data_IF_657934377481
#
_entry.id   IF_657934377481
#
_cell.length_a   1.000
_cell.length_b   1.000
_cell.length_c   1.000
_cell.angle_alpha   90.00
_cell.angle_beta   90.00
_cell.angle_gamma   90.00
#
_symmetry.space_group_name_H-M   'P 1'
#
loop_
_entity.id
_entity.type
_entity.pdbx_description
1 polymer ?
#
# COMPACT_ATOMS: atom_id res chain seq x y z
N UNK A 1 25.11 -20.39 -26.25
CA UNK A 1 24.91 -18.91 -26.21
C UNK A 1 23.11 -18.76 -26.07
N UNK A 2 22.06 -20.12 -25.92
CA UNK A 2 20.98 -20.32 -26.00
C UNK A 2 20.56 -20.47 -24.62
N UNK A 3 21.34 -20.95 -23.76
CA UNK A 3 21.42 -21.46 -22.27
C UNK A 3 21.29 -20.33 -21.32
N UNK A 4 22.27 -19.37 -21.56
CA UNK A 4 22.50 -17.86 -20.84
C UNK A 4 21.40 -16.91 -20.79
N UNK A 5 20.58 -17.07 -21.79
CA UNK A 5 19.48 -15.85 -22.30
C UNK A 5 18.15 -16.54 -21.04
N UNK A 6 17.99 -17.86 -21.19
CA UNK A 6 16.96 -18.66 -20.47
C UNK A 6 17.19 -18.29 -18.87
N UNK A 7 18.27 -18.19 -18.34
CA UNK A 7 18.66 -18.03 -16.88
C UNK A 7 18.76 -16.73 -16.36
N UNK A 8 18.79 -15.36 -17.38
CA UNK A 8 18.64 -13.91 -17.24
C UNK A 8 17.15 -13.40 -16.87
N UNK A 9 16.51 -14.54 -17.84
CA UNK A 9 15.43 -14.08 -18.56
C UNK A 9 14.23 -14.43 -16.95
N UNK A 10 14.24 -15.73 -16.67
CA UNK A 10 14.08 -16.39 -15.51
C UNK A 10 14.31 -15.55 -13.87
N UNK A 11 15.71 -14.93 -14.28
CA UNK A 11 15.85 -13.74 -12.90
C UNK A 11 15.27 -12.55 -12.80
N UNK A 12 14.94 -12.13 -13.74
CA UNK A 12 14.49 -10.82 -14.12
C UNK A 12 12.80 -10.69 -13.75
N UNK A 13 12.24 -11.94 -13.86
CA UNK A 13 10.81 -11.54 -13.49
C UNK A 13 10.12 -11.73 -12.14
N UNK A 14 11.60 -12.81 -11.39
CA UNK A 14 11.31 -12.89 -9.31
C UNK A 14 10.83 -11.85 -8.48
N UNK A 15 11.05 -10.53 -9.32
CA UNK A 15 11.40 -9.62 -8.35
C UNK A 15 10.12 -8.40 -8.31
N UNK A 16 9.02 -8.67 -8.86
CA UNK A 16 7.98 -7.89 -9.21
C UNK A 16 7.57 -7.76 -7.12
N UNK A 17 7.41 -6.33 -6.76
CA UNK A 17 6.64 -5.68 -5.44
C UNK A 17 5.07 -6.38 -5.84
N UNK A 18 4.55 -7.30 -4.71
CA UNK A 18 3.37 -7.42 -4.55
C UNK A 18 2.90 -7.06 -3.06
N UNK A 19 1.75 -6.74 -2.66
CA UNK A 19 0.86 -6.17 -1.75
C UNK A 19 1.33 -7.02 -0.23
N UNK A 20 1.78 -8.40 -0.56
CA UNK A 20 2.76 -9.05 0.52
C UNK A 20 3.84 -8.80 0.42
N UNK A 21 4.75 -8.39 -0.12
CA UNK A 21 6.10 -7.77 0.10
C UNK A 21 6.80 -6.87 1.36
N UNK A 22 7.48 -7.63 2.28
CA UNK A 22 7.60 -6.30 3.20
C UNK A 22 9.41 -5.97 3.42
N UNK A 23 9.69 -5.17 3.88
CA UNK A 23 10.87 -5.16 3.76
C UNK A 23 11.29 -5.25 5.72
N UNK A 24 12.19 -5.58 6.02
CA UNK A 24 12.67 -5.03 7.66
C UNK A 24 13.69 -3.86 8.33
N UNK A 25 12.59 -3.37 8.88
CA UNK A 25 13.42 -2.04 9.13
C UNK A 25 13.94 -2.19 10.34
N UNK A 26 15.29 -0.95 10.55
CA UNK A 26 16.27 -0.99 12.19
C UNK A 26 15.23 -1.11 12.67
N UNK A 27 14.48 -0.98 13.32
CA UNK A 27 13.99 -1.02 14.61
C UNK A 27 13.47 -2.24 14.35
N UNK A 28 13.60 -3.69 13.60
CA UNK A 28 13.09 -4.88 14.04
C UNK A 28 12.00 -5.40 13.33
N UNK A 29 10.93 -4.25 12.74
CA UNK A 29 9.75 -4.54 12.34
C UNK A 29 9.74 -4.87 11.13
N UNK A 30 8.73 -5.55 10.22
CA UNK A 30 8.60 -5.48 9.31
C UNK A 30 7.76 -5.02 8.46
N UNK A 31 8.00 -4.06 7.63
CA UNK A 31 6.69 -2.92 6.89
C UNK A 31 6.39 -3.54 5.17
N UNK A 32 5.20 -3.44 5.02
CA UNK A 32 4.55 -3.62 3.47
C UNK A 32 5.23 -2.84 2.77
N UNK A 33 6.23 -2.94 1.56
CA UNK A 33 6.72 -1.78 0.44
C UNK A 33 5.52 -1.17 -0.15
N UNK A 34 4.59 -1.76 -0.43
CA UNK A 34 3.29 -1.48 -1.36
C UNK A 34 2.33 -0.98 -0.30
N UNK A 35 2.12 0.65 -0.01
CA UNK A 35 1.13 1.18 0.69
C UNK A 35 -0.16 2.20 0.03
N UNK A 36 -1.36 2.25 0.67
CA UNK A 36 -2.34 3.62 -0.11
C UNK A 36 -1.80 4.30 0.70
N UNK A 37 -1.61 5.70 -0.35
CA UNK A 37 -1.62 6.84 0.55
C UNK A 37 -3.22 7.75 0.69
N UNK A 38 -3.13 8.04 1.11
CA UNK A 38 -4.43 9.17 1.20
C UNK A 38 -4.71 10.25 1.51
N UNK A 39 -3.13 11.10 1.18
CA UNK A 39 -2.93 12.79 0.84
C UNK A 39 -3.94 13.25 0.15
N UNK A 40 -4.23 12.52 -1.01
CA UNK A 40 -5.24 13.30 -2.18
C UNK A 40 -6.82 13.81 -1.39
N UNK A 41 -7.29 12.96 -0.37
CA UNK A 41 -8.34 13.09 0.02
C UNK A 41 -8.81 13.70 1.39
N UNK A 42 -8.61 14.85 0.94
CA UNK A 42 -8.84 15.71 2.48
C UNK A 42 -9.80 15.67 3.10
N UNK A 43 -10.33 15.21 4.41
CA UNK A 43 -11.67 15.74 4.84
C UNK A 43 -11.79 17.13 5.44
N UNK A 44 -13.32 16.98 5.01
CA UNK A 44 -14.62 18.05 5.21
C UNK A 44 -15.48 17.51 5.84
N UNK A 45 -15.71 16.53 6.54
CA UNK A 45 -17.21 15.68 6.46
C UNK A 45 -17.80 14.74 5.04
N UNK A 46 -18.46 14.17 5.51
CA UNK A 46 -19.29 13.88 3.75
C UNK A 46 -19.61 14.81 2.80
N UNK A 47 -19.36 14.55 1.51
CA UNK A 47 -19.14 12.91 1.04
C UNK A 47 -17.97 12.51 0.59
N UNK A 48 -16.66 13.49 1.80
CA UNK A 48 -15.65 12.87 1.45
C UNK A 48 -14.78 11.51 2.09
N UNK A 49 -15.28 11.73 3.56
CA UNK A 49 -15.43 10.75 4.35
C UNK A 49 -15.77 9.50 3.84
N UNK A 50 -16.53 9.32 3.17
CA UNK A 50 -17.26 8.00 2.25
C UNK A 50 -16.09 7.86 1.47
N UNK A 51 -15.18 8.32 0.86
CA UNK A 51 -14.86 8.18 -0.36
C UNK A 51 -13.51 7.47 0.34
N UNK A 52 -12.62 8.35 1.47
CA UNK A 52 -11.50 7.77 2.34
C UNK A 52 -11.89 6.03 3.15
N UNK A 53 -13.25 6.11 3.52
CA UNK A 53 -13.51 4.82 4.08
C UNK A 53 -13.60 3.52 2.98
N UNK A 54 -14.65 3.86 2.15
CA UNK A 54 -14.16 2.78 0.67
C UNK A 54 -13.18 2.63 0.02
N UNK A 55 -12.34 3.50 0.32
CA UNK A 55 -11.06 3.50 -0.41
C UNK A 55 -10.08 2.04 0.52
N UNK A 56 -9.91 2.86 1.76
CA UNK A 56 -9.50 1.87 2.45
C UNK A 56 -10.08 0.50 2.75
N UNK A 57 -11.12 0.18 2.46
CA UNK A 57 -12.05 -1.26 2.47
C UNK A 57 -11.57 -1.90 1.29
N UNK A 58 -11.15 -1.26 -0.08
CA UNK A 58 -10.92 -1.71 -0.51
C UNK A 58 -9.69 -2.23 -1.30
N UNK A 59 -8.69 -1.30 -0.56
CA UNK A 59 -7.40 -1.80 -0.67
C UNK A 59 -7.35 -3.05 0.47
N UNK A 60 -7.79 -2.76 1.17
CA UNK A 60 -7.92 -3.94 2.28
C UNK A 60 -8.37 -5.33 1.73
N UNK A 61 -9.54 -5.09 0.91
CA UNK A 61 -9.81 -6.39 0.16
C UNK A 61 -8.91 -7.06 -0.55
N UNK A 62 -8.62 -6.42 -1.49
CA UNK A 62 -7.18 -6.62 -2.39
C UNK A 62 -5.99 -6.64 -1.94
N UNK A 63 -5.63 -6.72 -0.16
CA UNK A 63 -4.50 -7.09 0.36
C UNK A 63 -3.57 -6.41 1.11
N UNK A 64 -4.04 -4.72 0.57
CA UNK A 64 -3.07 -3.84 1.11
C UNK A 64 -2.57 -3.70 2.69
N UNK A 65 -1.72 -3.78 3.27
CA UNK A 65 -1.50 -4.10 5.00
C UNK A 65 -0.66 -2.84 5.57
N UNK A 66 -0.75 -1.57 4.93
CA UNK A 66 0.40 -0.84 4.90
C UNK A 66 -0.66 0.86 4.35
N UNK A 67 -1.77 1.54 4.86
CA UNK A 67 -2.45 2.97 4.92
C UNK A 67 -1.23 3.86 5.13
N UNK A 68 -0.94 4.95 4.60
CA UNK A 68 -0.28 6.07 4.99
C UNK A 68 -1.29 7.13 4.83
N UNK A 69 -1.25 7.91 5.86
CA UNK A 69 -1.92 9.03 6.55
C UNK A 69 -1.67 10.08 7.14
N UNK A 70 -1.60 11.77 7.37
CA UNK A 70 -1.20 12.32 7.90
C UNK A 70 -2.08 13.39 9.05
N UNK A 71 -1.88 13.84 9.77
CA UNK A 71 -3.09 14.70 10.51
C UNK A 71 -3.60 16.11 9.69
N UNK A 72 -2.22 16.59 8.59
CA UNK A 72 -2.75 17.79 7.61
C UNK A 72 -3.55 17.42 6.50
N UNK A 73 -3.82 15.72 6.74
CA UNK A 73 -4.93 15.34 5.56
C UNK A 73 -6.73 15.72 5.97
N UNK A 74 -6.52 15.71 7.48
CA UNK A 74 -7.94 16.19 8.83
C UNK A 74 -8.69 14.83 8.75
N UNK A 75 -8.02 13.40 7.67
CA UNK A 75 -8.90 12.67 7.42
C UNK A 75 -8.36 11.04 8.33
N UNK A 76 -7.82 11.19 9.18
CA UNK A 76 -7.10 10.03 10.01
C UNK A 76 -8.70 9.66 10.79
N UNK A 77 -9.56 10.37 11.22
CA UNK A 77 -11.07 9.97 11.91
C UNK A 77 -11.86 8.78 10.31
N UNK A 78 -11.89 9.24 8.71
CA UNK A 78 -12.43 8.39 8.51
C UNK A 78 -11.38 7.35 7.99
N UNK A 79 -10.17 7.58 7.73
CA UNK A 79 -9.51 6.00 7.87
C UNK A 79 -9.45 4.91 8.85
N UNK A 80 -9.62 5.22 9.99
CA UNK A 80 -9.81 4.47 11.49
C UNK A 80 -11.31 4.22 11.21
N UNK A 81 -12.37 4.44 10.49
CA UNK A 81 -13.84 3.89 10.79
C UNK A 81 -13.53 2.75 9.34
N UNK A 82 -12.90 2.35 8.82
CA UNK A 82 -12.82 1.32 7.89
C UNK A 82 -11.85 0.52 8.90
#
# INVERSE_FOLDING_TARGET
>A
MKLLIILVVIFSYSYAANVNTTVRLNSGYDCPIVGLGTGGYRSGGPPQDKVVIQMVHDATDVGYKHIDTASAYLNEKAVGQA
#
